data_IF_040059399517
#
_entry.id   IF_040059399517
#
_cell.length_a   1.000
_cell.length_b   1.000
_cell.length_c   1.000
_cell.angle_alpha   90.00
_cell.angle_beta   90.00
_cell.angle_gamma   90.00
#
_symmetry.space_group_name_H-M   'P 1'
#
loop_
_entity.id
_entity.type
_entity.pdbx_description
1 polymer ?
#
# COMPACT_ATOMS: atom_id res chain seq x y z
N UNK A 1 2.60 -63.94 -13.29
CA UNK A 1 2.60 -62.03 -13.51
C UNK A 1 3.41 -61.75 -14.44
N UNK A 2 2.82 -60.61 -15.37
CA UNK A 2 2.56 -60.24 -16.20
C UNK A 2 4.47 -59.06 -16.11
N UNK A 3 5.47 -59.30 -16.26
CA UNK A 3 6.37 -57.77 -16.28
C UNK A 3 6.28 -57.18 -17.15
N UNK A 4 5.80 -56.86 -18.35
CA UNK A 4 4.99 -55.71 -19.24
C UNK A 4 3.90 -54.99 -18.63
N UNK A 5 2.64 -55.30 -17.69
CA UNK A 5 2.52 -54.88 -16.37
C UNK A 5 3.40 -53.56 -15.73
N UNK A 6 4.25 -54.35 -15.24
CA UNK A 6 4.75 -53.71 -13.92
C UNK A 6 6.03 -52.15 -14.57
N UNK A 7 6.22 -52.36 -15.89
CA UNK A 7 6.93 -51.67 -16.71
C UNK A 7 6.17 -50.58 -17.12
N UNK A 8 4.76 -50.66 -17.44
CA UNK A 8 4.27 -49.98 -17.91
C UNK A 8 3.43 -48.81 -17.17
N UNK A 9 3.19 -49.38 -15.84
CA UNK A 9 2.80 -48.50 -14.63
C UNK A 9 4.10 -47.40 -14.08
N UNK A 10 4.90 -48.11 -14.04
CA UNK A 10 6.57 -47.29 -13.91
C UNK A 10 6.75 -46.13 -14.42
N UNK A 11 6.89 -46.17 -15.47
CA UNK A 11 6.68 -44.88 -16.68
C UNK A 11 5.80 -44.04 -16.51
N UNK A 12 4.65 -44.26 -16.50
CA UNK A 12 3.05 -43.28 -16.35
C UNK A 12 3.54 -42.66 -14.90
N UNK A 13 3.80 -43.54 -13.80
CA UNK A 13 4.11 -42.89 -12.46
C UNK A 13 5.30 -41.75 -12.41
N UNK A 14 6.26 -41.76 -13.49
CA UNK A 14 7.40 -40.99 -13.27
C UNK A 14 7.29 -39.72 -14.20
N UNK A 15 6.59 -39.82 -15.41
CA UNK A 15 6.14 -38.47 -15.74
C UNK A 15 4.67 -37.53 -15.12
N UNK A 16 4.20 -37.92 -14.15
CA UNK A 16 3.48 -37.46 -13.54
C UNK A 16 3.59 -36.55 -12.21
N UNK A 17 5.22 -36.76 -11.87
CA UNK A 17 6.20 -35.80 -10.55
C UNK A 17 7.50 -34.93 -11.30
N UNK A 18 7.43 -34.85 -12.59
CA UNK A 18 8.07 -34.26 -13.10
C UNK A 18 7.30 -32.81 -13.51
N UNK A 19 5.93 -32.99 -14.17
CA UNK A 19 5.46 -31.87 -14.34
C UNK A 19 5.06 -31.03 -13.03
N UNK A 20 4.73 -31.39 -11.88
CA UNK A 20 4.58 -31.07 -10.65
C UNK A 20 5.44 -29.96 -10.26
N UNK A 21 7.20 -30.53 -10.12
CA UNK A 21 8.32 -29.64 -10.01
C UNK A 21 8.69 -28.67 -11.23
N UNK A 22 8.32 -28.84 -12.63
CA UNK A 22 7.99 -27.69 -13.08
C UNK A 22 7.12 -26.56 -12.49
N UNK A 23 5.95 -26.75 -12.02
CA UNK A 23 4.94 -26.04 -11.99
C UNK A 23 5.44 -25.20 -10.92
N UNK A 24 6.27 -25.90 -10.12
CA UNK A 24 6.48 -25.49 -8.44
C UNK A 24 7.52 -24.41 -8.91
N UNK A 25 8.81 -24.02 -9.74
CA UNK A 25 9.95 -23.13 -9.75
C UNK A 25 9.17 -22.07 -10.07
N UNK A 26 7.70 -22.09 -11.15
CA UNK A 26 7.81 -20.67 -11.75
C UNK A 26 6.82 -19.98 -10.44
N UNK A 27 6.45 -20.94 -9.64
CA UNK A 27 5.79 -19.76 -8.45
C UNK A 27 6.74 -19.20 -7.55
N UNK A 28 7.66 -19.77 -7.03
CA UNK A 28 8.43 -19.67 -6.62
C UNK A 28 9.58 -18.45 -6.80
N UNK A 29 9.73 -17.86 -8.19
CA UNK A 29 10.68 -17.60 -8.56
C UNK A 29 10.39 -15.93 -8.72
N UNK A 30 9.17 -15.26 -8.39
CA UNK A 30 8.49 -14.55 -8.16
C UNK A 30 9.39 -12.72 -7.41
N UNK A 31 10.56 -12.21 -7.67
CA UNK A 31 10.83 -11.23 -6.92
C UNK A 31 9.62 -10.41 -6.65
N UNK A 32 9.31 -9.80 -5.30
CA UNK A 32 8.28 -8.88 -5.04
C UNK A 32 8.47 -7.55 -6.10
N UNK A 33 7.87 -6.95 -6.89
CA UNK A 33 8.43 -5.55 -7.14
C UNK A 33 8.30 -4.38 -6.08
N UNK A 34 9.11 -3.52 -6.28
CA UNK A 34 9.51 -2.64 -5.34
C UNK A 34 7.86 -2.05 -5.21
N UNK A 35 7.65 -1.82 -3.78
CA UNK A 35 6.51 -0.95 -4.08
C UNK A 35 6.51 0.31 -3.44
N UNK A 36 5.96 1.35 -4.70
CA UNK A 36 6.24 2.81 -4.46
C UNK A 36 5.50 3.20 -3.56
N UNK A 37 6.08 4.31 -2.65
CA UNK A 37 5.19 5.24 -1.78
C UNK A 37 5.19 6.54 -2.42
N UNK A 38 3.68 6.76 -2.70
CA UNK A 38 2.99 7.98 -3.67
C UNK A 38 2.47 8.50 -2.85
N UNK A 39 2.84 9.74 -2.84
CA UNK A 39 2.42 11.15 -1.77
C UNK A 39 1.94 12.15 -2.43
N UNK A 40 0.86 12.46 -2.58
CA UNK A 40 0.37 14.00 -2.81
C UNK A 40 0.06 15.10 -1.41
N UNK A 41 0.74 16.40 -1.61
CA UNK A 41 0.77 17.49 -1.06
C UNK A 41 -0.51 18.09 -1.27
N UNK A 42 -1.32 18.66 -0.83
CA UNK A 42 -2.37 19.34 -0.62
C UNK A 42 -3.46 18.71 -1.33
N UNK A 43 -4.00 17.45 -1.75
CA UNK A 43 -4.98 17.05 -2.51
C UNK A 43 -6.19 16.93 -1.73
N UNK A 44 -7.33 17.69 -2.09
CA UNK A 44 -8.82 17.83 -1.82
C UNK A 44 -9.20 16.25 -1.71
N UNK A 45 -10.17 16.24 -1.18
CA UNK A 45 -11.65 15.11 -1.12
C UNK A 45 -12.20 15.23 -2.97
N UNK A 46 -12.47 16.65 -2.95
CA UNK A 46 -12.86 16.77 -4.42
C UNK A 46 -12.35 16.28 -5.70
N UNK A 47 -10.78 16.15 -5.65
CA UNK A 47 -9.79 16.35 -6.71
C UNK A 47 -9.80 15.47 -7.35
N UNK A 48 -10.27 13.89 -6.69
CA UNK A 48 -10.15 12.89 -7.72
C UNK A 48 -11.37 12.01 -8.03
N UNK A 49 -10.89 11.16 -9.12
CA UNK A 49 -12.57 10.47 -9.61
C UNK A 49 -12.95 9.62 -8.80
N UNK A 50 -12.41 8.64 -7.95
CA UNK A 50 -13.03 7.96 -6.95
C UNK A 50 -13.70 8.22 -5.94
N UNK A 51 -13.93 9.52 -6.06
CA UNK A 51 -14.91 10.70 -4.91
C UNK A 51 -15.87 11.45 -5.86
N UNK A 52 -15.89 10.91 -7.15
CA UNK A 52 -17.00 11.75 -7.97
C UNK A 52 -17.30 12.84 -8.72
N UNK A 53 -15.22 13.52 -8.98
CA UNK A 53 -15.41 14.21 -9.02
C UNK A 53 -15.70 14.45 -10.93
N UNK A 54 -16.45 15.25 -11.17
CA UNK A 54 -17.36 15.24 -12.66
C UNK A 54 -16.23 15.50 -13.92
N UNK A 55 -15.59 16.02 -13.55
CA UNK A 55 -14.25 16.50 -14.65
C UNK A 55 -13.08 15.72 -15.07
N UNK A 56 -12.30 15.90 -13.56
CA UNK A 56 -11.21 14.94 -13.77
C UNK A 56 -11.47 13.42 -13.72
N UNK A 57 -10.63 13.07 -14.37
CA UNK A 57 -10.75 11.27 -14.37
C UNK A 57 -9.27 11.33 -13.95
N UNK A 58 -9.14 10.02 -12.99
CA UNK A 58 -8.50 9.60 -12.49
C UNK A 58 -7.88 8.18 -12.38
N UNK A 59 -7.80 7.53 -13.53
CA UNK A 59 -8.15 6.11 -13.48
C UNK A 59 -7.00 5.12 -12.78
N UNK A 60 -5.49 5.63 -12.65
CA UNK A 60 -4.68 4.99 -11.91
C UNK A 60 -5.03 5.07 -10.58
N UNK A 61 -5.22 6.58 -10.37
CA UNK A 61 -5.39 6.65 -8.94
C UNK A 61 -7.02 5.98 -7.96
N UNK A 62 -7.83 5.93 -9.00
CA UNK A 62 -9.21 5.18 -8.75
C UNK A 62 -8.80 3.53 -8.40
N UNK A 63 -7.59 3.09 -9.07
CA UNK A 63 -7.10 1.54 -9.13
C UNK A 63 -7.34 1.43 -7.53
N UNK A 64 -6.51 2.65 -6.83
CA UNK A 64 -5.32 2.82 -5.60
C UNK A 64 -6.28 2.85 -4.50
N UNK A 65 -7.57 2.94 -4.93
CA UNK A 65 -8.77 3.98 -4.00
C UNK A 65 -8.74 3.31 -2.04
N UNK A 66 -8.99 4.56 -1.98
CA UNK A 66 -8.68 5.00 -0.10
C UNK A 66 -7.18 5.75 0.47
N UNK A 67 -7.12 6.74 0.64
CA UNK A 67 -6.49 7.73 1.25
C UNK A 67 -6.99 8.05 3.11
N UNK A 68 -5.83 8.02 4.02
CA UNK A 68 -6.35 8.60 5.04
C UNK A 68 -5.32 9.33 5.56
N UNK A 69 -5.73 10.82 6.00
CA UNK A 69 -4.31 11.23 6.55
C UNK A 69 -3.96 11.37 8.13
N UNK A 70 -3.21 11.57 8.93
CA UNK A 70 -3.26 11.41 10.21
C UNK A 70 -3.55 13.38 10.81
N UNK A 71 -3.37 14.22 10.11
CA UNK A 71 -3.23 15.63 10.79
C UNK A 71 -3.45 16.81 9.10
N UNK A 72 -3.82 17.57 9.27
CA UNK A 72 -4.94 18.35 8.42
C UNK A 72 -3.38 19.70 7.84
N UNK A 73 -2.22 19.06 8.23
CA UNK A 73 -0.51 19.74 8.19
C UNK A 73 -0.06 18.93 7.26
N UNK A 74 1.02 19.62 6.32
CA UNK A 74 1.83 18.67 5.39
C UNK A 74 3.12 17.84 6.59
N UNK A 75 3.70 18.69 7.34
CA UNK A 75 4.87 17.86 8.47
C UNK A 75 4.22 17.31 9.16
N UNK A 76 3.08 16.84 10.11
CA UNK A 76 2.79 16.41 11.00
C UNK A 76 2.58 14.96 10.11
N UNK A 77 2.03 15.43 8.84
CA UNK A 77 1.10 14.10 8.13
C UNK A 77 2.20 13.41 7.49
N UNK A 78 3.45 14.22 7.21
CA UNK A 78 4.51 13.05 6.38
C UNK A 78 5.21 12.40 7.68
N UNK A 79 5.60 13.14 8.83
CA UNK A 79 6.14 12.69 9.90
C UNK A 79 5.03 11.38 10.54
N UNK A 80 3.92 11.63 10.74
CA UNK A 80 3.23 10.31 11.14
C UNK A 80 3.38 8.78 9.69
N UNK A 81 3.65 9.28 8.78
CA UNK A 81 3.57 8.15 7.50
C UNK A 81 4.93 7.59 7.62
N UNK A 82 6.32 8.69 7.78
CA UNK A 82 7.37 7.83 7.81
C UNK A 82 7.61 7.17 9.28
N UNK A 83 7.29 7.41 10.34
CA UNK A 83 7.61 6.83 11.54
C UNK A 83 6.42 6.20 12.02
N UNK A 84 5.32 5.92 11.45
CA UNK A 84 4.10 4.92 11.83
C UNK A 84 3.47 6.03 13.33
N UNK A 85 4.37 6.84 13.91
CA UNK A 85 3.38 7.55 14.85
C UNK A 85 2.46 8.63 14.62
N UNK A 86 1.37 8.84 15.91
CA UNK A 86 0.50 9.90 15.71
C UNK A 86 0.73 11.25 15.76
N UNK A 87 0.27 12.22 14.48
CA UNK A 87 1.16 13.78 14.35
C UNK A 87 1.13 14.37 15.81
N UNK A 88 0.48 13.82 16.59
CA UNK A 88 0.49 14.91 17.79
C UNK A 88 1.66 14.30 18.56
N UNK A 89 2.32 13.22 18.16
CA UNK A 89 4.13 13.17 18.90
C UNK A 89 5.26 13.77 17.86
N UNK A 90 4.70 13.82 16.98
CA UNK A 90 5.69 14.68 16.25
C UNK A 90 5.43 16.25 16.59
N UNK A 91 4.15 16.76 16.61
CA UNK A 91 4.08 18.15 16.71
C UNK A 91 4.51 18.65 18.10
N UNK A 92 4.69 17.48 18.91
CA UNK A 92 5.31 18.32 20.14
C UNK A 92 6.93 18.51 20.14
N UNK A 93 7.53 17.88 19.62
CA UNK A 93 8.58 17.92 19.39
C UNK A 93 9.65 19.18 18.55
N UNK A 94 8.92 19.96 16.99
CA UNK A 94 8.89 20.74 16.64
C UNK A 94 8.01 22.04 16.86
N UNK A 95 8.03 22.59 18.00
CA UNK A 95 7.29 23.69 18.38
C UNK A 95 7.35 24.85 17.45
N UNK A 96 8.56 25.17 16.73
CA UNK A 96 8.45 26.73 16.48
C UNK A 96 7.82 26.28 14.80
N UNK A 97 7.53 25.09 13.68
CA UNK A 97 7.28 25.32 12.48
C UNK A 97 5.76 24.85 12.38
N UNK A 98 5.29 24.20 13.43
CA UNK A 98 4.08 23.39 12.91
C UNK A 98 3.19 24.31 13.49
N UNK A 99 2.91 25.34 14.39
CA UNK A 99 2.16 26.54 14.56
C UNK A 99 2.66 27.90 14.52
N UNK A 100 2.67 28.48 13.72
CA UNK A 100 2.77 29.59 13.70
C UNK A 100 2.14 30.62 15.03
N UNK A 101 2.98 30.69 16.03
CA UNK A 101 2.81 31.57 17.26
C UNK A 101 1.38 31.66 18.12
N UNK A 102 0.46 30.15 17.97
CA UNK A 102 -0.44 30.12 18.41
C UNK A 102 -0.29 28.95 19.19
N UNK A 103 -0.34 28.49 20.55
CA UNK A 103 -0.08 27.36 21.30
C UNK A 103 -2.12 26.18 20.69
N UNK A 104 -1.44 24.88 20.97
CA UNK A 104 -2.50 23.98 20.64
C UNK A 104 -2.89 24.42 22.36
N UNK A 105 -4.05 25.25 21.90
CA UNK A 105 -5.16 26.19 23.13
C UNK A 105 -5.82 27.10 22.87
N UNK A 106 -5.81 27.79 22.30
CA UNK A 106 -6.34 28.79 21.48
C UNK A 106 -8.22 28.32 20.77
N UNK A 107 -7.53 27.21 20.35
CA UNK A 107 -9.06 26.81 20.10
C UNK A 107 -10.27 26.48 20.73
N UNK A 108 -10.77 27.50 21.65
CA UNK A 108 -11.74 27.60 22.11
C UNK A 108 -12.11 28.88 22.38
N UNK A 109 -12.23 29.87 21.35
CA UNK A 109 -13.19 30.77 21.54
C UNK A 109 -13.32 31.45 19.73
N UNK A 110 -15.00 31.18 19.25
CA UNK A 110 -15.15 31.22 18.04
C UNK A 110 -16.26 30.83 17.89
N UNK A 111 -17.69 31.16 18.71
CA UNK A 111 -18.65 31.01 18.02
C UNK A 111 -19.12 32.92 18.27
#
# INVERSE_FOLDING_TARGET
MQRRHFMKCFSAAAGAAGATSAYQLTVLGKKPLPHPNIISDDQGWGDVGYYGHSTLKTPELDAMAGFFVAASVCSPTRASLLTGRSGRAFCSRCPRQCFGRRRFGDYRQGA
#
